data_IF_630803078428
#
_entry.id   IF_630803078428
#
_cell.length_a   1.000
_cell.length_b   1.000
_cell.length_c   1.000
_cell.angle_alpha   90.00
_cell.angle_beta   90.00
_cell.angle_gamma   90.00
#
_symmetry.space_group_name_H-M   'P 1'
#
loop_
_entity.id
_entity.type
_entity.pdbx_description
1 polymer ?
#
# COMPACT_ATOMS: atom_id res chain seq x y z
N UNK A 1 27.41 16.58 15.39
CA UNK A 1 26.56 16.23 14.12
C UNK A 1 26.10 15.18 14.55
N UNK A 2 24.57 15.00 14.75
CA UNK A 2 23.69 13.96 15.31
C UNK A 2 23.58 13.25 13.81
N UNK A 3 24.19 12.17 13.76
CA UNK A 3 23.83 11.05 13.34
C UNK A 3 22.18 10.60 13.88
N UNK A 4 21.34 10.94 12.80
CA UNK A 4 20.13 11.00 12.42
C UNK A 4 19.64 9.09 12.55
N UNK A 5 19.29 8.71 13.63
CA UNK A 5 19.30 7.32 14.09
C UNK A 5 18.43 6.91 13.07
N UNK A 6 18.48 5.77 13.08
CA UNK A 6 17.86 4.56 12.02
C UNK A 6 16.47 4.77 11.90
N UNK A 7 16.48 5.27 10.53
CA UNK A 7 14.89 5.58 9.88
C UNK A 7 14.09 4.24 9.95
N UNK A 8 13.44 3.86 11.01
CA UNK A 8 12.36 3.00 11.18
C UNK A 8 11.55 3.56 10.39
N UNK A 9 11.70 3.28 9.33
CA UNK A 9 10.23 3.16 8.10
C UNK A 9 9.20 2.10 8.29
N UNK A 10 8.35 2.29 9.30
CA UNK A 10 7.32 2.11 10.06
C UNK A 10 6.28 1.91 8.56
N UNK A 11 5.97 0.40 7.80
CA UNK A 11 4.89 0.54 6.69
C UNK A 11 3.65 0.53 7.63
N UNK A 12 2.35 1.29 6.53
CA UNK A 12 0.96 0.98 7.26
C UNK A 12 0.43 0.05 6.17
N UNK A 13 -0.56 -0.92 6.69
CA UNK A 13 -1.12 -1.43 6.24
C UNK A 13 -2.39 -1.12 6.58
N UNK A 14 -2.80 -0.74 5.07
CA UNK A 14 -4.42 -0.41 4.63
C UNK A 14 -5.71 -1.68 4.29
N UNK A 15 -6.82 -1.87 5.17
CA UNK A 15 -7.53 -2.90 4.63
C UNK A 15 -7.99 -2.39 4.01
N UNK A 16 -9.05 -2.79 2.80
CA UNK A 16 -10.07 -1.99 1.79
C UNK A 16 -11.08 -2.89 1.65
N UNK A 17 -12.19 -3.13 1.56
CA UNK A 17 -13.56 -3.92 1.19
C UNK A 17 -13.91 -4.19 -0.30
N UNK A 18 -13.35 -2.82 -1.25
CA UNK A 18 -13.85 -2.97 -2.63
C UNK A 18 -12.58 -3.17 -2.99
N UNK A 19 -12.60 -4.01 -4.53
CA UNK A 19 -11.32 -3.99 -5.22
C UNK A 19 -11.14 -2.40 -6.28
N UNK A 20 -12.15 -1.78 -6.41
CA UNK A 20 -12.26 -0.16 -6.65
C UNK A 20 -12.06 0.25 -6.38
N UNK A 21 -12.63 0.58 -4.73
CA UNK A 21 -11.75 1.60 -3.59
C UNK A 21 -9.95 1.48 -3.82
N UNK A 22 -9.65 0.14 -3.76
CA UNK A 22 -8.36 -0.07 -2.96
C UNK A 22 -7.36 0.20 -4.42
N UNK A 23 -8.29 0.81 -5.66
CA UNK A 23 -7.08 1.08 -7.46
C UNK A 23 -7.34 2.32 -6.67
N UNK A 24 -8.53 3.01 -6.46
CA UNK A 24 -8.49 4.91 -6.26
C UNK A 24 -7.83 4.91 -5.35
N UNK A 25 -7.83 4.51 -3.76
CA UNK A 25 -6.63 4.74 -3.24
C UNK A 25 -5.07 4.55 -3.53
N UNK A 26 -4.56 3.24 -3.99
CA UNK A 26 -3.29 3.13 -4.54
C UNK A 26 -2.69 4.25 -5.57
N UNK A 27 -3.72 4.58 -6.70
CA UNK A 27 -3.47 5.38 -7.41
C UNK A 27 -3.36 6.87 -7.11
N UNK A 28 -4.16 7.13 -5.73
CA UNK A 28 -3.70 8.42 -5.42
C UNK A 28 -2.70 8.69 -4.38
N UNK A 29 -1.88 7.31 -3.92
CA UNK A 29 -1.26 7.34 -3.04
C UNK A 29 0.71 7.25 -3.70
N UNK A 30 -0.10 6.45 -5.01
CA UNK A 30 1.10 6.81 -5.78
C UNK A 30 1.68 7.72 -6.74
N UNK A 31 0.90 8.78 -5.91
CA UNK A 31 1.05 10.56 -7.08
C UNK A 31 2.49 10.72 -6.57
N UNK A 32 3.23 10.74 -7.44
CA UNK A 32 4.84 11.46 -6.96
C UNK A 32 5.37 10.50 -6.10
N UNK A 33 5.18 9.18 -5.77
CA UNK A 33 5.50 8.66 -5.10
C UNK A 33 6.35 7.48 -5.65
N UNK A 34 6.81 6.94 -5.10
CA UNK A 34 7.32 5.00 -5.32
C UNK A 34 6.67 4.08 -5.23
N UNK A 35 6.06 3.48 -6.76
CA UNK A 35 5.54 2.01 -6.34
C UNK A 35 6.18 0.79 -6.40
N UNK A 36 6.56 0.10 -5.73
CA UNK A 36 7.50 -0.82 -5.36
C UNK A 36 7.01 -2.12 -5.86
N UNK A 37 5.47 -2.21 -5.62
CA UNK A 37 4.65 -3.44 -6.20
C UNK A 37 3.36 -2.96 -7.01
N UNK A 38 3.15 -2.85 -8.13
CA UNK A 38 2.03 -2.40 -8.76
C UNK A 38 0.67 -2.83 -8.25
N UNK A 39 0.21 -2.57 -8.41
CA UNK A 39 -1.67 -2.79 -8.01
C UNK A 39 -1.91 -4.16 -8.60
N UNK A 40 -1.94 -5.18 -7.69
CA UNK A 40 -2.84 -6.06 -8.76
C UNK A 40 -3.41 -7.62 -8.06
N UNK A 41 -3.44 -8.41 -8.27
CA UNK A 41 -4.85 -9.48 -8.10
C UNK A 41 -3.66 -10.57 -7.44
N UNK A 42 -3.50 -11.10 -6.53
CA UNK A 42 -3.20 -12.39 -5.61
C UNK A 42 -4.02 -13.49 -5.34
N UNK A 43 -3.13 -14.73 -5.25
CA UNK A 43 -4.36 -15.72 -4.11
C UNK A 43 -4.88 -15.46 -3.42
N UNK A 44 -4.81 -14.29 -2.57
CA UNK A 44 -5.38 -14.06 -1.55
C UNK A 44 -5.71 -12.98 -1.02
N UNK A 45 -6.32 -11.98 -2.54
CA UNK A 45 -6.93 -10.46 -2.58
C UNK A 45 -7.24 -10.20 -3.73
N UNK A 46 -8.62 -9.29 -3.70
CA UNK A 46 -8.81 -8.86 -5.06
C UNK A 46 -7.77 -8.10 -5.47
N UNK A 47 -7.60 -7.06 -4.95
CA UNK A 47 -6.10 -6.14 -4.94
C UNK A 47 -4.98 -6.37 -4.09
N UNK A 48 -3.87 -6.68 -4.12
CA UNK A 48 -2.63 -6.11 -3.10
C UNK A 48 -1.78 -5.03 -4.02
N UNK A 49 -1.10 -4.15 -3.61
CA UNK A 49 0.14 -3.48 -3.67
C UNK A 49 0.78 -2.70 -2.66
N UNK A 50 1.73 -2.67 -3.01
CA UNK A 50 2.97 -1.61 -2.29
C UNK A 50 3.42 0.00 -3.25
N UNK A 51 3.53 0.88 -1.91
CA UNK A 51 4.18 1.88 -2.39
C UNK A 51 5.07 2.79 -1.31
N UNK A 52 5.65 3.48 -1.32
CA UNK A 52 6.12 5.21 -0.69
C UNK A 52 5.44 5.90 -1.43
N UNK A 53 4.69 6.80 -0.41
CA UNK A 53 4.00 8.06 -1.04
C UNK A 53 4.78 9.02 -1.56
N UNK A 54 4.54 10.36 -1.72
CA UNK A 54 5.26 11.44 -2.16
C UNK A 54 6.02 12.04 -0.59
N UNK A 55 5.34 11.56 0.42
CA UNK A 55 6.29 12.30 1.73
C UNK A 55 7.04 11.09 2.87
N UNK A 56 7.15 10.15 1.54
CA UNK A 56 8.12 9.13 2.07
C UNK A 56 7.62 8.18 3.32
N UNK A 57 5.90 8.57 3.26
CA UNK A 57 5.48 7.04 3.98
C UNK A 57 5.44 5.69 3.01
N UNK A 58 5.85 4.59 3.70
CA UNK A 58 5.55 3.11 3.16
C UNK A 58 3.92 2.66 3.70
N UNK A 59 3.32 2.21 2.41
CA UNK A 59 2.07 1.84 2.56
C UNK A 59 1.68 0.29 1.58
N UNK A 60 0.89 -0.40 2.41
CA UNK A 60 0.17 -1.81 1.70
C UNK A 60 -0.94 -1.21 1.51
N UNK A 61 -1.82 -1.61 0.25
CA UNK A 61 -3.39 -1.83 0.30
C UNK A 61 -3.34 -2.71 -0.01
N UNK A 62 -4.82 -3.88 0.61
CA UNK A 62 -4.77 -4.77 0.59
C UNK A 62 -6.34 -4.91 0.66
N UNK A 63 -6.75 -5.43 -0.50
CA UNK A 63 -8.47 -5.77 -0.59
C UNK A 63 -8.16 -7.54 -0.62
N UNK A 64 -8.52 -8.10 0.42
CA UNK A 64 -8.66 -9.28 1.07
C UNK A 64 -9.80 -9.86 0.13
N UNK A 65 -9.57 -11.43 0.01
CA UNK A 65 -10.67 -12.05 -0.41
C UNK A 65 -11.18 -12.45 0.43
N UNK A 66 -11.97 -12.16 1.88
CA UNK A 66 -12.73 -13.20 1.99
C UNK A 66 -12.96 -14.44 2.07
N UNK A 67 -13.52 -15.92 2.56
CA UNK A 67 -14.43 -16.77 2.26
C UNK A 67 -15.33 -16.29 2.61
N UNK A 68 -16.40 -16.64 1.35
CA UNK A 68 -17.81 -15.92 1.72
C UNK A 68 -18.17 -15.70 3.39
N UNK A 69 -18.87 -14.46 3.53
CA UNK A 69 -19.39 -14.75 5.20
C UNK A 69 -20.89 -15.03 5.04
#
# INVERSE_FOLDING_TARGET
MALHSASKRTCVYLPVDTPAEAKRIFHALAEDGEVQMPIQETVRSYRFGMLTDRYGKAWIVNCTKTPDA
#
